data_IF_580676546335
#
_entry.id   IF_580676546335
#
_cell.length_a   1.000
_cell.length_b   1.000
_cell.length_c   1.000
_cell.angle_alpha   90.00
_cell.angle_beta   90.00
_cell.angle_gamma   90.00
#
_symmetry.space_group_name_H-M   'P 1'
#
loop_
_entity.id
_entity.type
_entity.pdbx_description
1 polymer ?
#
# COMPACT_ATOMS: atom_id res chain seq x y z
N UNK A 1 -38.53 -2.93 -29.92
CA UNK A 1 -36.72 -2.16 -30.04
C UNK A 1 -36.17 -3.65 -30.82
N UNK A 2 -35.22 -3.23 -32.04
CA UNK A 2 -34.51 -3.65 -32.67
C UNK A 2 -33.11 -4.06 -32.18
N UNK A 3 -33.06 -5.45 -32.25
CA UNK A 3 -32.19 -6.24 -31.59
C UNK A 3 -30.44 -6.08 -32.20
N UNK A 4 -30.53 -4.93 -33.29
CA UNK A 4 -29.69 -4.70 -33.98
C UNK A 4 -28.96 -2.59 -33.48
N UNK A 5 -30.39 -2.23 -32.91
CA UNK A 5 -30.08 -1.04 -32.15
C UNK A 5 -30.06 -1.37 -30.42
N UNK A 6 -30.24 -1.94 -30.44
CA UNK A 6 -29.80 -2.76 -29.09
C UNK A 6 -28.29 -3.18 -28.60
N UNK A 7 -27.70 -3.78 -29.60
CA UNK A 7 -26.24 -4.44 -29.72
C UNK A 7 -25.42 -3.09 -30.14
N UNK A 8 -25.94 -1.88 -30.65
CA UNK A 8 -24.95 -0.89 -30.97
C UNK A 8 -24.98 0.23 -29.63
N UNK A 9 -25.92 -0.33 -29.32
CA UNK A 9 -26.04 0.58 -27.27
C UNK A 9 -25.02 -0.32 -26.56
N UNK A 10 -25.02 -1.42 -26.58
CA UNK A 10 -24.35 -2.41 -25.56
C UNK A 10 -23.35 -1.90 -25.97
N UNK A 11 -22.80 -1.83 -27.43
CA UNK A 11 -21.18 -1.83 -27.92
C UNK A 11 -20.67 -0.33 -27.19
N UNK A 12 -21.57 0.59 -27.36
CA UNK A 12 -21.38 2.24 -27.06
C UNK A 12 -21.02 2.16 -25.82
N UNK A 13 -22.09 1.59 -24.89
CA UNK A 13 -21.68 1.60 -23.09
C UNK A 13 -20.65 1.36 -22.88
N UNK A 14 -19.77 0.00 -23.42
CA UNK A 14 -18.57 -0.54 -23.38
C UNK A 14 -17.68 0.07 -23.16
N UNK A 15 -17.60 1.16 -24.70
CA UNK A 15 -16.37 1.87 -24.71
C UNK A 15 -16.47 2.97 -23.76
N UNK A 16 -17.77 3.57 -23.59
CA UNK A 16 -17.95 4.88 -22.77
C UNK A 16 -17.66 4.19 -21.03
N UNK A 17 -18.34 3.40 -20.60
CA UNK A 17 -17.52 2.71 -19.30
C UNK A 17 -16.25 2.40 -19.20
N UNK A 18 -15.55 2.03 -20.31
CA UNK A 18 -13.87 1.64 -20.29
C UNK A 18 -13.23 3.16 -20.67
N UNK A 19 -13.29 4.04 -21.95
CA UNK A 19 -12.77 5.39 -21.33
C UNK A 19 -13.12 6.05 -20.28
N UNK A 20 -14.41 5.56 -19.28
CA UNK A 20 -14.75 6.28 -17.77
C UNK A 20 -13.26 6.06 -16.99
N UNK A 21 -12.84 4.59 -17.19
CA UNK A 21 -12.26 3.61 -16.29
C UNK A 21 -10.74 4.55 -16.50
N UNK A 22 -10.42 4.65 -18.16
CA UNK A 22 -9.23 5.00 -18.19
C UNK A 22 -8.79 6.32 -17.98
N UNK A 23 -9.97 7.12 -17.98
CA UNK A 23 -9.43 8.65 -17.30
C UNK A 23 -9.54 8.83 -15.67
N UNK A 24 -10.24 8.02 -15.82
CA UNK A 24 -10.77 8.05 -13.85
C UNK A 24 -9.12 7.74 -13.12
N UNK A 25 -8.57 6.22 -14.31
CA UNK A 25 -7.13 6.38 -13.36
C UNK A 25 -5.81 7.05 -13.60
N UNK A 26 -6.33 8.39 -14.76
CA UNK A 26 -5.53 9.11 -14.67
C UNK A 26 -5.96 10.68 -14.38
N UNK A 27 -6.90 10.93 -13.32
CA UNK A 27 -7.23 11.99 -12.75
C UNK A 27 -6.85 11.69 -11.08
N UNK A 28 -6.70 10.54 -11.02
CA UNK A 28 -6.21 10.52 -8.96
C UNK A 28 -5.30 11.02 -8.93
N UNK A 29 -5.83 12.22 -7.82
CA UNK A 29 -4.72 13.23 -7.12
C UNK A 29 -3.73 12.34 -6.52
N UNK A 30 -2.68 12.44 -6.53
CA UNK A 30 -1.25 11.80 -6.05
C UNK A 30 -1.80 11.19 -4.43
N UNK A 31 -1.63 10.46 -3.86
CA UNK A 31 -1.60 10.30 -2.48
C UNK A 31 -0.20 10.85 -1.99
N UNK A 32 0.08 11.49 -0.97
CA UNK A 32 1.18 11.78 0.12
C UNK A 32 1.74 10.19 0.23
N UNK A 33 3.13 10.13 -0.29
CA UNK A 33 3.74 9.07 0.23
C UNK A 33 4.78 9.62 1.24
N UNK A 34 5.06 8.57 2.28
CA UNK A 34 5.85 9.26 3.18
C UNK A 34 7.06 7.89 3.61
N UNK A 35 8.22 8.43 3.26
CA UNK A 35 9.28 6.98 3.81
C UNK A 35 9.70 7.41 5.26
N UNK A 36 9.96 6.12 5.64
CA UNK A 36 10.53 5.92 7.06
C UNK A 36 11.46 4.76 6.60
N UNK A 37 12.43 4.71 7.71
CA UNK A 37 13.85 3.78 7.81
C UNK A 37 13.84 3.20 9.44
N UNK A 38 14.30 1.92 9.35
CA UNK A 38 14.66 1.23 10.46
C UNK A 38 15.55 -0.01 10.80
N UNK A 39 16.36 -0.03 11.88
CA UNK A 39 17.72 -1.30 11.29
C UNK A 39 16.68 -2.81 11.13
N UNK A 40 17.17 -3.22 10.06
CA UNK A 40 17.01 -4.80 9.74
C UNK A 40 18.48 -5.97 10.13
N UNK A 41 18.16 -6.76 9.65
CA UNK A 41 19.49 -7.96 10.02
C UNK A 41 20.46 -7.57 9.08
N UNK A 42 20.59 -7.10 8.01
CA UNK A 42 21.70 -6.83 7.84
C UNK A 42 21.77 -5.62 6.71
N UNK A 43 20.88 -4.83 7.15
CA UNK A 43 21.12 -2.98 7.03
C UNK A 43 19.90 -2.75 6.96
N UNK A 44 19.63 -1.65 6.78
CA UNK A 44 18.53 -0.61 6.85
C UNK A 44 16.92 -1.01 5.92
N UNK A 45 16.10 -1.18 6.29
CA UNK A 45 14.51 -1.38 5.99
C UNK A 45 14.11 -0.02 6.06
N UNK A 46 13.90 0.38 4.99
CA UNK A 46 13.17 1.87 4.21
C UNK A 46 11.58 1.04 4.11
N UNK A 47 10.50 1.85 4.60
CA UNK A 47 9.16 1.63 4.30
C UNK A 47 8.74 2.61 4.24
N UNK A 48 8.26 2.69 2.96
CA UNK A 48 7.48 3.82 1.40
C UNK A 48 5.80 3.56 2.09
N UNK A 49 5.21 4.14 2.92
CA UNK A 49 3.49 4.28 3.17
C UNK A 49 2.69 5.46 1.69
N UNK A 50 1.70 5.04 1.58
CA UNK A 50 0.69 6.15 0.61
C UNK A 50 -0.15 6.34 2.24
N UNK A 51 -0.09 7.40 2.25
CA UNK A 51 -1.59 7.91 3.69
C UNK A 51 -1.94 9.27 3.77
N UNK A 52 -3.09 9.08 4.16
CA UNK A 52 -3.96 10.29 4.04
C UNK A 52 -4.67 10.39 5.40
N UNK A 53 -4.67 11.70 6.27
CA UNK A 53 -6.03 11.98 7.33
C UNK A 53 -7.22 11.81 6.65
N UNK A 54 -8.15 11.75 6.85
CA UNK A 54 -9.67 11.75 7.11
C UNK A 54 -10.19 12.77 7.33
N UNK A 55 -11.33 13.63 7.20
CA UNK A 55 -12.12 14.57 8.08
C UNK A 55 -11.75 14.73 9.58
N UNK A 56 -11.83 13.10 10.44
CA UNK A 56 -11.42 12.78 11.65
C UNK A 56 -10.37 12.38 12.12
N UNK A 57 -9.39 12.90 11.82
CA UNK A 57 -7.69 13.04 11.65
C UNK A 57 -7.14 11.40 11.77
N UNK A 58 -7.81 10.60 11.26
CA UNK A 58 -7.88 9.26 10.80
C UNK A 58 -6.74 8.79 10.15
N UNK A 59 -5.79 8.65 10.53
CA UNK A 59 -4.71 7.53 9.49
C UNK A 59 -5.31 6.75 8.72
N UNK A 60 -5.18 6.72 7.57
CA UNK A 60 -5.72 5.88 6.36
C UNK A 60 -4.31 5.65 5.33
N UNK A 61 -3.87 4.04 5.19
CA UNK A 61 -2.84 3.58 4.69
C UNK A 61 -3.28 3.01 3.69
N UNK A 62 -3.50 3.28 2.70
CA UNK A 62 -3.17 2.34 1.05
C UNK A 62 -2.58 1.57 0.76
N UNK A 63 -1.59 2.07 0.89
CA UNK A 63 -0.18 1.07 0.39
C UNK A 63 0.84 1.44 1.18
N UNK A 64 1.92 0.19 0.96
CA UNK A 64 3.04 -0.23 1.53
C UNK A 64 4.04 -0.54 0.68
N UNK A 65 4.88 0.39 0.80
CA UNK A 65 6.48 -0.61 -0.50
C UNK A 65 7.62 -0.90 0.73
N UNK A 66 8.37 -1.85 0.60
CA UNK A 66 9.44 -2.18 1.41
C UNK A 66 10.58 -1.93 0.97
N UNK A 67 11.87 -1.47 0.97
CA UNK A 67 13.15 -2.12 0.64
C UNK A 67 13.82 -2.37 1.50
N UNK A 68 14.89 -3.77 1.57
CA UNK A 68 15.81 -3.92 2.52
C UNK A 68 16.78 -4.43 1.88
N UNK A 69 17.89 -5.00 2.81
CA UNK A 69 19.20 -5.95 1.95
C UNK A 69 19.28 -7.20 3.41
N UNK A 70 18.07 -7.63 4.02
CA UNK A 70 17.85 -8.59 4.35
C UNK A 70 18.01 -9.97 3.46
N UNK A 71 18.27 -10.63 3.83
CA UNK A 71 18.20 -12.39 3.05
C UNK A 71 16.66 -12.51 2.43
N UNK A 72 16.46 -12.36 1.28
CA UNK A 72 15.26 -12.54 0.81
C UNK A 72 14.10 -13.76 1.56
N UNK A 73 15.35 -15.09 1.29
CA UNK A 73 14.64 -15.64 1.43
C UNK A 73 13.63 -15.77 3.20
N UNK A 74 14.33 -15.06 3.87
CA UNK A 74 13.81 -14.89 5.18
C UNK A 74 12.74 -13.12 5.24
N UNK A 75 13.28 -12.45 4.64
CA UNK A 75 12.96 -11.07 5.16
C UNK A 75 11.57 -10.95 3.74
N UNK A 76 11.77 -11.40 2.73
CA UNK A 76 10.48 -11.74 1.85
C UNK A 76 9.22 -11.98 2.46
N UNK A 77 9.08 -13.17 2.73
CA UNK A 77 8.07 -13.42 3.23
C UNK A 77 7.33 -13.12 4.79
N UNK A 78 8.43 -12.58 5.79
CA UNK A 78 8.04 -11.67 6.76
C UNK A 78 7.72 -10.77 6.15
N UNK A 79 8.14 -9.43 5.51
CA UNK A 79 7.41 -8.03 4.80
C UNK A 79 6.58 -8.55 4.43
N UNK A 80 6.22 -9.38 3.63
CA UNK A 80 4.51 -9.48 2.69
C UNK A 80 3.72 -9.75 4.30
N UNK A 81 3.80 -10.21 5.25
CA UNK A 81 3.01 -10.50 6.20
C UNK A 81 2.73 -9.38 7.09
N UNK A 82 4.32 -8.54 7.05
CA UNK A 82 3.88 -7.43 7.83
C UNK A 82 3.28 -6.32 7.16
N UNK A 83 3.59 -6.19 5.91
CA UNK A 83 2.71 -5.25 4.95
C UNK A 83 0.83 -5.45 4.79
N UNK A 84 0.26 -6.75 4.76
CA UNK A 84 -0.73 -7.17 5.03
C UNK A 84 -1.21 -6.73 6.63
N UNK A 85 -0.16 -7.09 7.29
CA UNK A 85 -0.73 -6.62 8.45
C UNK A 85 -0.83 -4.99 9.13
N UNK A 86 0.20 -4.21 8.18
CA UNK A 86 0.31 -2.75 8.14
C UNK A 86 -1.40 -2.36 7.60
N UNK A 87 -1.92 -2.79 6.06
CA UNK A 87 -3.00 -2.49 5.42
C UNK A 87 -4.22 -3.16 6.52
N UNK A 88 -3.94 -4.44 7.03
CA UNK A 88 -5.39 -4.30 7.74
C UNK A 88 -5.77 -3.69 8.76
N UNK A 89 -4.54 -3.36 9.75
CA UNK A 89 -4.50 -3.04 11.21
C UNK A 89 -4.24 -1.52 11.38
N UNK A 90 -3.76 -1.08 10.13
CA UNK A 90 -3.89 0.38 9.46
C UNK A 90 -2.47 1.11 10.70
N UNK A 91 -1.62 0.31 10.35
CA UNK A 91 0.08 0.43 11.50
C UNK A 91 -0.51 0.26 12.68
N UNK A 92 -1.25 -0.08 13.56
CA UNK A 92 -1.94 -0.81 14.72
C UNK A 92 -1.68 -1.90 15.08
N UNK A 93 -0.86 -2.39 16.34
CA UNK A 93 -0.68 -3.59 16.80
C UNK A 93 -0.10 -5.02 15.93
N UNK A 94 1.02 -4.31 15.19
CA UNK A 94 1.63 -5.53 14.16
C UNK A 94 2.30 -6.04 14.87
N UNK A 95 2.20 -7.64 14.69
CA UNK A 95 2.83 -8.62 15.14
C UNK A 95 4.16 -8.82 14.53
N UNK A 96 5.49 -9.25 15.05
CA UNK A 96 6.30 -9.83 14.43
C UNK A 96 6.53 -11.25 14.17
N UNK A 97 6.97 -11.79 13.06
CA UNK A 97 7.19 -12.93 11.87
C UNK A 97 8.42 -13.72 12.84
N UNK A 98 7.47 -15.12 13.27
CA UNK A 98 8.75 -15.38 13.78
C UNK A 98 9.94 -15.93 12.57
N UNK A 99 11.21 -16.14 13.35
CA UNK A 99 12.40 -16.60 12.40
C UNK A 99 13.11 -15.02 11.65
N UNK A 100 12.32 -14.09 11.53
CA UNK A 100 12.96 -12.53 11.47
C UNK A 100 12.48 -11.62 11.84
N UNK A 101 13.07 -11.80 13.30
CA UNK A 101 12.52 -11.15 14.43
C UNK A 101 13.36 -9.39 13.82
N UNK A 102 14.80 -9.81 13.85
CA UNK A 102 15.03 -8.38 13.40
C UNK A 102 14.24 -7.64 12.35
N UNK A 103 14.29 -8.06 11.27
CA UNK A 103 13.51 -7.94 10.09
C UNK A 103 12.05 -7.25 10.06
N UNK A 104 11.88 -7.94 11.24
CA UNK A 104 10.07 -7.33 11.69
C UNK A 104 10.47 -6.28 12.45
N UNK A 105 11.25 -6.05 13.82
CA UNK A 105 11.49 -5.31 14.59
C UNK A 105 11.72 -4.11 13.38
N UNK A 106 12.58 -4.09 12.96
CA UNK A 106 13.40 -2.98 11.39
C UNK A 106 11.88 -2.23 11.13
N UNK A 107 11.32 -3.44 10.65
CA UNK A 107 10.00 -2.60 9.93
C UNK A 107 9.10 -2.04 10.81
N UNK A 108 8.81 -2.23 11.91
CA UNK A 108 8.20 -2.01 12.79
C UNK A 108 8.65 -0.25 12.82
N UNK A 109 9.55 -0.12 13.51
CA UNK A 109 10.10 1.11 13.57
C UNK A 109 10.63 2.11 12.33
N UNK A 110 10.44 1.67 10.88
CA UNK A 110 10.75 1.86 9.98
C UNK A 110 9.27 2.77 9.60
N UNK A 111 8.13 2.00 9.78
CA UNK A 111 6.67 2.33 9.81
C UNK A 111 6.12 3.30 10.59
N UNK A 112 6.67 3.17 11.50
CA UNK A 112 6.43 4.28 12.64
C UNK A 112 7.10 5.39 12.53
N UNK A 113 7.99 5.25 12.13
CA UNK A 113 8.85 6.87 11.40
C UNK A 113 8.21 7.37 10.40
N UNK A 114 7.96 6.91 9.16
CA UNK A 114 6.91 6.89 8.22
C UNK A 114 5.50 7.70 8.92
N UNK A 115 4.90 6.86 9.79
CA UNK A 115 3.51 7.41 10.31
C UNK A 115 3.63 8.52 11.02
N UNK A 116 4.92 8.69 11.54
CA UNK A 116 5.24 9.89 12.24
C UNK A 116 5.41 11.31 11.58
N UNK A 117 5.45 11.33 10.38
CA UNK A 117 5.53 12.32 9.40
C UNK A 117 4.66 12.45 8.50
N UNK A 118 3.15 11.69 8.70
CA UNK A 118 2.02 12.06 8.25
C UNK A 118 1.14 13.25 8.65
N UNK A 119 1.02 14.08 8.11
CA UNK A 119 0.80 15.30 8.23
C UNK A 119 -1.49 15.16 8.43
#
# INVERSE_FOLDING_TARGET
>A
MDKNKLRAYLLVGFIIFGFGGIVYENTKPPVPTYEGVGDGYNGDILVKIQAKKNKNNELRILNVDVKHEDTEAIAGPAIGELKNQTLLKQGKDIEGVAGATYTSEGYKDALNDAISKVK
#
